data_IF_418709793089
#
_entry.id   IF_418709793089
#
_cell.length_a   1.000
_cell.length_b   1.000
_cell.length_c   1.000
_cell.angle_alpha   90.00
_cell.angle_beta   90.00
_cell.angle_gamma   90.00
#
_symmetry.space_group_name_H-M   'P 1'
#
loop_
_entity.id
_entity.type
_entity.pdbx_description
1 polymer ?
#
# COMPACT_ATOMS: atom_id res chain seq x y z
N UNK A 1 -16.82 8.83 -41.41
CA UNK A 1 -16.32 7.16 -41.52
C UNK A 1 -15.83 7.00 -39.94
N UNK A 2 -16.55 6.09 -39.21
CA UNK A 2 -16.86 5.65 -38.12
C UNK A 2 -15.47 4.50 -38.00
N UNK A 3 -14.46 5.31 -37.06
CA UNK A 3 -13.63 4.48 -36.27
C UNK A 3 -14.34 3.05 -35.54
N UNK A 4 -14.53 1.97 -35.64
CA UNK A 4 -15.09 0.84 -35.13
C UNK A 4 -13.11 0.70 -34.50
N UNK A 5 -12.99 0.48 -33.45
CA UNK A 5 -12.00 -0.14 -32.62
C UNK A 5 -12.15 -1.54 -32.49
N UNK A 6 -11.85 -2.20 -33.38
CA UNK A 6 -11.49 -3.62 -32.29
C UNK A 6 -11.47 -4.25 -31.28
N UNK A 7 -12.39 -4.60 -30.81
CA UNK A 7 -12.27 -5.17 -29.12
C UNK A 7 -11.31 -6.05 -28.95
N UNK A 8 -9.84 -5.35 -28.16
CA UNK A 8 -8.78 -6.25 -27.84
C UNK A 8 -9.30 -7.43 -27.41
N UNK A 9 -9.09 -8.92 -27.67
CA UNK A 9 -9.85 -10.09 -27.27
C UNK A 9 -8.62 -9.81 -25.86
N UNK A 10 -9.59 -9.77 -24.66
CA UNK A 10 -8.56 -9.92 -23.41
C UNK A 10 -8.73 -11.79 -23.29
N UNK A 11 -7.47 -12.28 -22.99
CA UNK A 11 -7.32 -13.61 -22.52
C UNK A 11 -8.25 -13.43 -21.32
N UNK A 12 -9.14 -14.41 -21.37
CA UNK A 12 -9.82 -14.84 -20.04
C UNK A 12 -9.18 -15.12 -18.49
N UNK A 13 -8.68 -14.37 -17.85
CA UNK A 13 -7.90 -14.73 -16.55
C UNK A 13 -9.18 -15.48 -15.83
N UNK A 14 -10.22 -15.15 -16.12
CA UNK A 14 -10.68 -15.52 -14.78
C UNK A 14 -11.28 -16.98 -14.55
N UNK A 15 -11.24 -17.52 -13.54
CA UNK A 15 -11.43 -18.87 -13.43
C UNK A 15 -12.80 -19.04 -13.16
N UNK A 16 -13.62 -19.63 -13.62
CA UNK A 16 -15.25 -19.97 -13.98
C UNK A 16 -15.33 -21.14 -12.14
N UNK A 17 -14.36 -21.81 -11.91
CA UNK A 17 -14.28 -22.88 -11.49
C UNK A 17 -14.23 -22.71 -9.73
N UNK A 18 -14.31 -21.78 -9.44
CA UNK A 18 -13.93 -20.98 -8.11
C UNK A 18 -15.12 -21.49 -7.40
N UNK A 19 -15.13 -21.93 -6.15
CA UNK A 19 -16.32 -22.47 -5.39
C UNK A 19 -15.66 -21.88 -4.19
N UNK A 20 -16.63 -20.67 -3.38
CA UNK A 20 -16.65 -20.29 -2.12
C UNK A 20 -16.60 -21.04 -0.73
N UNK A 21 -17.45 -22.41 -0.93
CA UNK A 21 -18.18 -22.78 0.09
C UNK A 21 -17.10 -24.16 0.66
N UNK A 22 -15.97 -24.22 -0.06
CA UNK A 22 -15.14 -24.98 0.40
C UNK A 22 -13.93 -24.52 0.64
N UNK A 23 -13.66 -23.45 0.71
CA UNK A 23 -12.62 -22.45 1.42
C UNK A 23 -12.60 -22.44 2.74
N UNK A 24 -12.01 -22.90 3.83
CA UNK A 24 -11.89 -22.33 4.95
C UNK A 24 -12.55 -21.33 5.49
N UNK A 25 -11.70 -20.04 5.32
CA UNK A 25 -11.86 -18.86 5.54
C UNK A 25 -12.99 -17.81 4.81
N UNK A 26 -13.84 -18.74 3.78
CA UNK A 26 -15.10 -18.29 3.39
C UNK A 26 -16.35 -19.03 4.12
N UNK A 27 -16.10 -20.31 4.42
CA UNK A 27 -16.84 -21.10 4.50
C UNK A 27 -18.04 -20.73 5.51
N UNK A 28 -19.51 -20.76 5.98
CA UNK A 28 -20.02 -19.99 7.21
C UNK A 28 -19.69 -20.74 8.26
N UNK A 29 -19.77 -19.37 8.49
CA UNK A 29 -18.82 -20.13 10.46
C UNK A 29 -20.33 -19.51 11.05
N UNK A 30 -21.28 -20.20 11.86
CA UNK A 30 -21.75 -19.68 13.15
C UNK A 30 -21.34 -18.62 14.00
N UNK A 31 -20.06 -19.10 14.41
CA UNK A 31 -19.13 -18.26 15.79
C UNK A 31 -18.39 -16.87 15.08
N UNK A 32 -18.94 -16.94 14.08
CA UNK A 32 -17.95 -15.74 13.44
C UNK A 32 -18.03 -14.70 14.29
N UNK A 33 -19.41 -14.20 15.08
CA UNK A 33 -19.62 -12.99 15.76
C UNK A 33 -18.58 -12.98 17.15
N UNK A 34 -17.90 -14.19 17.70
CA UNK A 34 -16.90 -14.20 19.02
C UNK A 34 -15.91 -14.17 19.01
N UNK A 35 -15.00 -13.94 19.24
CA UNK A 35 -13.65 -13.68 19.08
C UNK A 35 -13.02 -14.45 19.91
N UNK A 36 -13.28 -15.17 20.89
CA UNK A 36 -12.53 -15.94 21.59
C UNK A 36 -13.33 -17.34 21.39
N UNK A 37 -12.40 -18.87 22.00
CA UNK A 37 -10.95 -18.81 21.89
C UNK A 37 -10.44 -18.38 20.66
N UNK A 38 -9.19 -17.86 20.50
CA UNK A 38 -8.52 -17.43 19.12
C UNK A 38 -8.49 -18.95 18.40
N UNK A 39 -8.52 -18.90 17.13
CA UNK A 39 -8.72 -20.03 16.27
C UNK A 39 -7.29 -20.10 15.34
N UNK A 40 -7.09 -18.56 14.84
CA UNK A 40 -5.89 -18.17 14.03
C UNK A 40 -4.90 -17.31 14.60
N UNK A 41 -4.06 -17.82 15.13
CA UNK A 41 -3.02 -17.12 16.28
C UNK A 41 -1.99 -16.41 15.43
N UNK A 42 -1.82 -16.51 14.37
CA UNK A 42 -1.45 -16.13 13.14
C UNK A 42 -1.84 -14.92 12.71
N UNK A 43 -2.89 -14.80 12.45
CA UNK A 43 -3.83 -14.11 12.41
C UNK A 43 -4.15 -12.89 13.29
N UNK A 44 -4.10 -13.05 14.28
CA UNK A 44 -4.75 -12.52 15.50
C UNK A 44 -3.14 -11.84 15.79
N UNK A 45 -2.07 -12.27 15.63
CA UNK A 45 -0.57 -11.88 15.92
C UNK A 45 -0.37 -10.56 14.31
N UNK A 46 -0.65 -10.61 13.45
CA UNK A 46 -1.08 -9.86 12.35
C UNK A 46 -1.27 -8.65 12.55
N UNK A 47 -2.91 -8.81 13.42
CA UNK A 47 -3.87 -8.04 13.86
C UNK A 47 -3.24 -6.79 14.99
N UNK A 48 -2.64 -7.45 16.19
CA UNK A 48 -2.05 -6.76 17.36
C UNK A 48 -0.51 -6.44 16.35
N UNK A 49 0.00 -6.76 16.18
CA UNK A 49 1.05 -5.89 14.83
C UNK A 49 0.91 -4.59 15.00
N UNK A 50 -0.28 -4.97 13.72
CA UNK A 50 -0.86 -3.77 12.59
C UNK A 50 -0.85 -2.49 13.66
N UNK A 51 -2.17 -3.12 14.91
CA UNK A 51 -2.75 -2.14 16.19
C UNK A 51 -1.43 -1.44 16.47
N UNK A 52 -0.43 -2.16 17.06
CA UNK A 52 1.05 -1.54 17.62
C UNK A 52 1.45 -0.45 16.76
N UNK A 53 1.55 -0.27 15.85
CA UNK A 53 1.78 0.54 14.28
C UNK A 53 0.87 1.53 14.06
N UNK A 54 -0.29 1.70 15.41
CA UNK A 54 -1.45 3.17 15.04
C UNK A 54 -0.72 4.59 14.67
N UNK A 55 -0.85 5.08 14.11
CA UNK A 55 -0.62 6.67 13.86
C UNK A 55 -2.02 7.23 14.04
N UNK A 56 -1.56 8.81 13.72
CA UNK A 56 -2.65 9.51 12.70
C UNK A 56 -1.85 10.85 11.95
N UNK A 57 -2.85 11.64 10.92
CA UNK A 57 -2.06 12.20 10.05
C UNK A 57 -1.85 13.69 11.13
N UNK A 58 -2.79 14.02 11.83
CA UNK A 58 -1.77 15.08 13.25
C UNK A 58 -0.38 14.95 13.40
N UNK A 59 0.33 13.61 13.48
CA UNK A 59 1.28 13.26 14.43
C UNK A 59 2.47 13.82 13.46
N UNK A 60 2.22 14.74 12.07
CA UNK A 60 3.17 14.84 10.95
C UNK A 60 2.92 16.25 10.57
N UNK A 61 3.91 16.75 11.40
CA UNK A 61 4.76 18.43 10.73
C UNK A 61 5.20 18.38 9.44
N UNK A 62 3.90 18.95 9.02
CA UNK A 62 4.09 19.66 7.39
C UNK A 62 4.49 21.11 6.61
N UNK A 63 4.63 21.53 8.14
CA UNK A 63 5.22 23.63 8.23
C UNK A 63 6.64 23.35 7.96
N UNK A 64 7.36 22.69 8.42
CA UNK A 64 8.89 22.42 7.67
C UNK A 64 9.00 21.93 6.94
N UNK A 65 8.52 21.81 5.76
CA UNK A 65 8.41 20.56 4.08
C UNK A 65 8.29 22.19 3.62
N UNK A 66 6.96 23.35 3.86
CA UNK A 66 7.10 24.64 2.60
C UNK A 66 8.24 25.45 2.42
N UNK A 67 9.57 25.07 3.16
CA UNK A 67 10.59 26.11 3.40
C UNK A 67 11.73 24.89 1.85
N UNK A 68 11.52 23.61 1.77
CA UNK A 68 12.14 22.82 0.95
C UNK A 68 11.17 22.95 -0.26
N UNK A 69 10.10 22.58 -0.47
CA UNK A 69 8.94 23.12 -1.15
C UNK A 69 9.08 24.25 -2.43
N UNK A 70 9.42 25.35 -1.77
CA UNK A 70 9.71 26.81 -2.62
C UNK A 70 10.83 26.40 -3.49
N UNK A 71 11.67 25.69 -3.03
CA UNK A 71 13.19 25.18 -3.54
C UNK A 71 13.09 24.78 -4.95
N UNK A 72 12.24 23.06 -4.32
CA UNK A 72 11.85 22.29 -5.52
C UNK A 72 12.09 23.02 -6.80
N UNK A 73 12.40 22.49 -8.04
CA UNK A 73 12.22 22.53 -9.51
C UNK A 73 11.02 22.42 -9.71
N UNK A 74 10.20 22.90 -10.63
CA UNK A 74 8.98 22.45 -11.27
C UNK A 74 8.73 20.79 -11.77
N UNK A 75 10.14 20.28 -12.23
CA UNK A 75 9.86 19.29 -12.28
C UNK A 75 9.46 18.00 -11.37
N UNK A 76 10.74 18.69 -9.69
CA UNK A 76 10.11 18.07 -9.08
C UNK A 76 8.70 17.76 -8.01
N UNK A 77 8.39 18.83 -7.85
CA UNK A 77 7.23 19.44 -7.73
C UNK A 77 6.04 18.94 -8.43
N UNK A 78 6.11 18.98 -9.78
CA UNK A 78 5.02 18.14 -10.75
C UNK A 78 4.81 16.50 -10.65
N UNK A 79 6.25 16.50 -10.36
CA UNK A 79 6.43 14.70 -9.56
C UNK A 79 5.81 14.48 -8.76
N UNK A 80 6.26 15.18 -7.57
CA UNK A 80 5.44 14.82 -6.54
C UNK A 80 3.75 15.02 -5.77
N UNK A 81 3.26 15.96 -7.02
CA UNK A 81 1.92 16.08 -6.55
C UNK A 81 1.32 14.96 -7.56
N UNK A 82 1.51 14.60 -8.43
CA UNK A 82 1.36 13.52 -9.16
C UNK A 82 1.35 12.56 -8.26
N UNK A 83 2.52 11.80 -7.41
CA UNK A 83 1.99 10.85 -6.70
C UNK A 83 1.04 10.86 -5.88
N UNK A 84 1.51 12.18 -4.89
CA UNK A 84 0.16 12.47 -4.19
C UNK A 84 -1.33 12.00 -4.50
N UNK A 85 -1.46 12.76 -6.16
CA UNK A 85 -2.79 12.22 -6.81
C UNK A 85 -2.88 11.08 -6.93
N UNK A 86 -1.30 10.45 -7.16
CA UNK A 86 -2.55 9.07 -7.37
C UNK A 86 -2.54 8.02 -5.64
N UNK A 87 -1.87 8.52 -5.25
CA UNK A 87 -1.98 7.63 -3.58
C UNK A 87 -3.52 8.22 -3.05
N UNK A 88 -3.81 9.57 -3.24
CA UNK A 88 -5.21 10.12 -2.63
C UNK A 88 -6.26 9.33 -3.67
N UNK A 89 -6.44 8.70 -4.85
CA UNK A 89 -7.05 8.40 -5.91
C UNK A 89 -7.12 6.52 -4.86
N UNK A 90 -5.91 6.18 -5.01
CA UNK A 90 -5.57 4.60 -4.54
C UNK A 90 -6.71 3.86 -3.43
N UNK A 91 -6.29 4.78 -2.37
CA UNK A 91 -6.94 4.33 -1.17
C UNK A 91 -8.21 4.26 -1.41
N UNK A 92 -9.20 4.92 -1.49
CA UNK A 92 -10.32 5.18 -1.97
C UNK A 92 -11.18 3.81 -2.49
N UNK A 93 -10.18 3.87 -3.92
CA UNK A 93 -10.22 1.90 -4.43
C UNK A 93 -10.08 0.84 -3.65
N UNK A 94 -9.08 0.77 -3.02
CA UNK A 94 -8.69 0.21 -1.76
C UNK A 94 -9.40 -0.33 -0.64
N UNK A 95 -9.95 0.82 -0.23
CA UNK A 95 -11.25 1.05 1.09
C UNK A 95 -12.79 0.29 0.31
N UNK A 96 -12.87 0.57 -0.64
CA UNK A 96 -13.88 0.39 -1.28
C UNK A 96 -13.71 -1.42 -1.06
N UNK A 97 -12.78 -2.18 -1.70
CA UNK A 97 -12.61 -3.11 -1.85
C UNK A 97 -12.75 -4.23 -0.77
N UNK A 98 -11.93 -3.39 0.67
CA UNK A 98 -11.99 -3.91 1.66
C UNK A 98 -13.30 -4.17 2.28
N UNK A 99 -13.85 -2.95 2.17
CA UNK A 99 -15.37 -2.75 2.85
C UNK A 99 -16.70 -3.88 2.10
N UNK A 100 -16.90 -3.62 1.36
CA UNK A 100 -17.80 -4.33 0.34
C UNK A 100 -17.31 -6.12 -0.25
N UNK A 101 -16.16 -6.00 0.09
CA UNK A 101 -15.86 -8.09 -0.41
C UNK A 101 -15.27 -8.58 0.69
N UNK A 102 -14.51 -8.10 0.97
CA UNK A 102 -13.35 -8.84 1.97
C UNK A 102 -13.86 -9.11 3.24
N UNK A 103 -14.63 -7.67 3.94
CA UNK A 103 -15.31 -7.69 5.02
C UNK A 103 -16.31 -8.55 5.40
N UNK A 104 -16.90 -8.81 3.90
CA UNK A 104 -18.45 -9.34 4.16
C UNK A 104 -18.17 -10.66 3.59
N UNK A 105 -17.32 -11.27 2.77
CA UNK A 105 -16.99 -12.47 2.67
C UNK A 105 -16.30 -13.45 3.95
N UNK A 106 -14.66 -12.86 4.01
CA UNK A 106 -14.03 -13.52 4.95
C UNK A 106 -15.32 -13.77 6.68
N UNK A 107 -15.21 -14.94 6.98
CA UNK A 107 -15.73 -15.66 7.60
C UNK A 107 -14.72 -15.73 9.01
N UNK A 108 -13.69 -15.66 8.94
CA UNK A 108 -12.74 -15.61 10.34
C UNK A 108 -12.77 -14.14 11.17
N UNK A 109 -12.80 -14.71 12.58
CA UNK A 109 -13.28 -13.54 13.55
C UNK A 109 -11.77 -12.87 13.75
N UNK A 110 -10.48 -13.36 13.43
CA UNK A 110 -9.72 -12.49 13.54
C UNK A 110 -9.39 -12.29 12.40
N UNK A 111 -9.29 -12.45 10.98
CA UNK A 111 -9.40 -11.83 9.49
C UNK A 111 -10.30 -10.42 9.93
N UNK A 112 -11.61 -10.54 10.51
CA UNK A 112 -12.07 -9.78 10.20
C UNK A 112 -11.98 -7.97 11.04
N UNK A 113 -11.10 -8.98 12.31
CA UNK A 113 -10.50 -7.74 13.21
C UNK A 113 -9.12 -7.02 12.69
N UNK A 114 -8.33 -7.50 11.62
CA UNK A 114 -7.34 -7.19 10.38
C UNK A 114 -8.08 -5.95 10.06
N UNK A 115 -9.02 -6.66 8.66
CA UNK A 115 -9.59 -5.76 8.07
C UNK A 115 -9.95 -4.33 8.34
N UNK A 116 -10.80 -4.80 9.57
CA UNK A 116 -11.77 -3.50 10.42
C UNK A 116 -10.70 -2.46 11.20
N UNK A 117 -9.63 -2.71 10.93
CA UNK A 117 -8.27 -1.95 11.65
C UNK A 117 -7.61 -1.65 10.35
N UNK A 118 -7.28 -2.17 9.32
CA UNK A 118 -7.13 -1.74 8.10
C UNK A 118 -8.18 -0.40 7.08
N UNK A 119 -9.02 -0.91 7.01
CA UNK A 119 -10.01 0.67 7.04
C UNK A 119 -9.67 1.58 7.68
N UNK A 120 -9.44 1.36 8.69
CA UNK A 120 -9.57 2.59 9.61
C UNK A 120 -8.06 3.30 9.51
N UNK A 121 -6.95 2.47 9.25
CA UNK A 121 -5.57 3.37 8.59
C UNK A 121 -5.69 3.83 7.34
N UNK A 122 -6.48 2.61 6.31
CA UNK A 122 -6.52 3.33 4.93
C UNK A 122 -7.48 4.71 4.91
N UNK A 123 -8.31 4.80 5.81
CA UNK A 123 -8.76 6.31 6.40
C UNK A 123 -8.03 7.15 6.65
N UNK A 124 -6.95 7.29 7.52
CA UNK A 124 -5.75 7.80 8.01
C UNK A 124 -5.17 8.09 6.74
N UNK A 125 -4.52 7.51 5.67
CA UNK A 125 -3.70 7.80 4.77
C UNK A 125 -4.36 8.56 3.91
N UNK A 126 -5.52 8.33 3.32
CA UNK A 126 -6.23 9.32 2.54
C UNK A 126 -6.20 10.89 3.43
N UNK A 127 -6.65 10.84 4.60
CA UNK A 127 -7.04 12.03 5.22
C UNK A 127 -4.98 12.42 4.90
N UNK A 128 -4.19 12.10 5.49
CA UNK A 128 -2.66 12.42 4.94
C UNK A 128 -2.56 13.01 3.79
N UNK A 129 -2.73 12.20 2.70
CA UNK A 129 -2.62 12.81 1.19
C UNK A 129 -3.25 13.99 0.89
N UNK A 130 -4.49 14.16 1.32
CA UNK A 130 -5.56 14.99 1.34
C UNK A 130 -4.60 16.61 1.40
N UNK A 131 -4.74 16.53 3.07
CA UNK A 131 -3.29 17.11 3.79
C UNK A 131 -2.30 17.78 3.19
N UNK A 132 -1.11 16.62 3.03
CA UNK A 132 0.05 16.99 1.84
C UNK A 132 -0.28 17.54 0.56
N UNK A 133 -1.65 17.25 0.46
CA UNK A 133 -1.80 18.09 -1.35
C UNK A 133 -2.59 19.47 -1.17
N UNK A 134 -3.25 19.57 -0.03
CA UNK A 134 -3.66 20.88 0.84
C UNK A 134 -2.94 22.01 1.33
N UNK A 135 -1.19 21.78 1.72
CA UNK A 135 -0.53 22.17 2.52
C UNK A 135 0.64 22.60 1.02
N UNK A 136 1.07 22.12 0.25
CA UNK A 136 1.60 22.16 -0.34
C UNK A 136 0.93 22.90 -2.20
N UNK A 137 0.08 22.78 -2.54
CA UNK A 137 -0.75 23.08 -3.54
C UNK A 137 -1.65 24.32 -3.05
N UNK A 138 -1.46 25.76 -4.04
CA UNK A 138 -1.47 26.73 -3.04
C UNK A 138 -2.86 27.34 -4.49
N UNK A 139 -2.60 26.42 -5.59
CA UNK A 139 -3.70 26.90 -6.27
C UNK A 139 -5.06 26.11 -6.50
N UNK A 140 -5.79 26.77 -6.33
CA UNK A 140 -7.47 25.93 -6.39
C UNK A 140 -7.80 24.97 -7.44
N UNK A 141 -7.40 25.75 -8.52
CA UNK A 141 -7.62 24.61 -10.28
C UNK A 141 -6.96 23.57 -9.90
N UNK A 142 -5.62 23.44 -9.27
CA UNK A 142 -4.80 22.52 -9.80
C UNK A 142 -4.96 21.70 -8.45
N UNK A 143 -5.32 22.05 -6.83
CA UNK A 143 -5.61 20.74 -6.07
C UNK A 143 -7.16 20.34 -7.01
N UNK A 144 -8.18 20.99 -7.44
CA UNK A 144 -9.31 20.30 -7.79
C UNK A 144 -8.18 19.15 -8.75
N UNK A 145 -7.41 19.75 -10.12
CA UNK A 145 -7.33 18.52 -10.58
C UNK A 145 -6.39 17.45 -10.12
N UNK A 146 -6.06 17.65 -8.95
CA UNK A 146 -5.26 16.85 -8.66
C UNK A 146 -6.46 15.26 -7.31
N UNK A 147 -7.01 16.23 -7.05
CA UNK A 147 -7.88 15.42 -6.32
C UNK A 147 -8.88 14.53 -7.08
N UNK A 148 -9.47 15.02 -8.57
CA UNK A 148 -9.67 14.47 -9.63
C UNK A 148 -8.93 13.24 -10.51
N UNK A 149 -7.71 12.88 -9.85
CA UNK A 149 -6.85 12.22 -10.38
C UNK A 149 -7.25 11.07 -11.55
N UNK A 150 -8.13 10.46 -11.01
CA UNK A 150 -8.95 9.26 -11.59
C UNK A 150 -9.16 9.52 -12.99
N UNK A 151 -10.14 10.97 -13.48
CA UNK A 151 -10.48 11.03 -14.28
C UNK A 151 -9.51 12.24 -15.11
N UNK A 152 -8.90 12.92 -14.40
CA UNK A 152 -7.68 14.00 -14.76
C UNK A 152 -6.30 13.77 -15.48
N UNK A 153 -5.82 12.05 -14.60
CA UNK A 153 -4.42 11.69 -15.04
C UNK A 153 -4.61 10.34 -15.80
N UNK A 154 -3.99 10.53 -17.26
CA UNK A 154 -4.02 9.49 -17.65
C UNK A 154 -3.68 7.99 -16.97
N UNK A 155 -2.62 8.59 -16.99
CA UNK A 155 -1.52 7.27 -16.34
C UNK A 155 -2.09 6.92 -14.59
N UNK A 156 -2.90 7.91 -13.85
CA UNK A 156 -3.18 7.47 -12.47
C UNK A 156 -4.94 6.50 -12.53
N UNK A 157 -5.75 7.26 -13.83
CA UNK A 157 -6.72 6.19 -14.26
C UNK A 157 -6.49 4.99 -14.67
N UNK A 158 -5.33 4.58 -15.73
CA UNK A 158 -5.15 3.25 -15.92
C UNK A 158 -4.75 2.47 -14.75
N UNK A 159 -3.90 2.71 -13.80
CA UNK A 159 -3.78 1.90 -12.54
C UNK A 159 -5.86 1.93 -11.63
N UNK A 160 -6.17 2.79 -11.88
CA UNK A 160 -7.63 2.67 -10.99
C UNK A 160 -8.60 1.54 -11.93
N UNK A 161 -8.39 1.53 -13.14
CA UNK A 161 -9.28 1.00 -14.00
C UNK A 161 -9.01 -0.63 -13.86
N UNK A 162 -7.59 -0.79 -13.76
CA UNK A 162 -7.08 -2.20 -13.45
C UNK A 162 -7.06 -2.95 -12.18
N UNK A 163 -7.63 -2.29 -11.07
CA UNK A 163 -8.03 -2.41 -9.81
C UNK A 163 -9.56 -2.69 -10.09
N UNK A 164 -9.81 -1.79 -10.19
CA UNK A 164 -11.84 -1.87 -10.89
C UNK A 164 -11.82 -3.33 -11.09
N UNK A 165 -11.23 -3.65 -12.64
CA UNK A 165 -11.50 -4.42 -13.13
C UNK A 165 -11.26 -6.04 -12.01
N UNK A 166 -10.39 -6.28 -11.22
CA UNK A 166 -10.08 -7.15 -10.77
C UNK A 166 -11.30 -7.34 -9.28
N UNK A 167 -11.76 -6.27 -9.12
CA UNK A 167 -12.67 -6.13 -8.02
C UNK A 167 -14.04 -6.14 -8.01
N UNK A 168 -14.61 -5.61 -9.50
CA UNK A 168 -15.77 -6.52 -9.99
C UNK A 168 -16.01 -7.81 -10.44
N UNK A 169 -15.07 -8.20 -11.26
CA UNK A 169 -14.53 -9.68 -12.12
C UNK A 169 -14.56 -10.35 -11.93
N UNK A 170 -13.11 -10.54 -10.50
CA UNK A 170 -12.41 -11.48 -10.14
C UNK A 170 -13.19 -11.89 -9.28
N UNK A 171 -12.84 -13.27 -8.97
CA UNK A 171 -13.18 -14.41 -7.49
C UNK A 171 -12.26 -14.20 -6.71
N UNK A 172 -12.17 -14.37 -5.39
CA UNK A 172 -11.79 -14.05 -3.95
C UNK A 172 -10.69 -14.40 -4.13
N UNK A 173 -9.81 -15.49 -4.81
CA UNK A 173 -8.34 -15.84 -5.21
C UNK A 173 -7.46 -14.86 -5.90
N UNK A 174 -8.07 -14.57 -7.18
CA UNK A 174 -7.93 -13.15 -7.76
C UNK A 174 -7.87 -11.85 -7.29
N UNK A 175 -8.69 -11.82 -6.44
CA UNK A 175 -8.91 -10.61 -6.11
C UNK A 175 -7.78 -10.29 -5.04
N UNK A 176 -7.49 -11.26 -4.23
CA UNK A 176 -6.18 -10.90 -3.51
C UNK A 176 -5.24 -11.29 -3.70
N UNK A 177 -5.15 -11.56 -4.85
CA UNK A 177 -3.55 -11.53 -5.20
C UNK A 177 -3.17 -10.09 -6.03
N UNK A 178 -4.18 -9.81 -6.71
CA UNK A 178 -4.39 -8.07 -7.50
C UNK A 178 -5.00 -7.40 -6.60
N UNK A 179 -4.74 -7.65 -5.18
CA UNK A 179 -4.86 -6.73 -4.11
C UNK A 179 -3.50 -6.15 -3.32
N UNK A 180 -3.16 -7.62 -3.51
CA UNK A 180 -1.20 -7.64 -2.89
C UNK A 180 -0.56 -7.01 -4.43
N UNK A 181 -0.91 -7.44 -5.35
CA UNK A 181 -0.26 -6.16 -6.56
C UNK A 181 -0.84 -4.93 -6.79
N UNK A 182 -2.05 -4.22 -6.18
CA UNK A 182 -1.94 -3.02 -5.96
C UNK A 182 -0.96 -2.40 -4.88
N UNK A 183 -1.37 -2.70 -3.63
CA UNK A 183 -0.59 -2.46 -2.46
C UNK A 183 1.02 -2.47 -2.67
N UNK A 184 1.47 -3.66 -2.99
CA UNK A 184 2.66 -4.07 -2.96
C UNK A 184 3.57 -3.41 -4.37
N UNK A 185 2.75 -3.33 -5.47
CA UNK A 185 3.34 -3.20 -6.09
C UNK A 185 3.29 -2.03 -7.31
N UNK A 186 1.89 -1.09 -6.88
CA UNK A 186 1.79 0.12 -7.98
C UNK A 186 1.96 0.72 -6.97
N UNK A 187 2.22 0.85 -5.53
CA UNK A 187 2.64 2.09 -4.69
C UNK A 187 4.37 1.93 -4.37
N UNK A 188 5.20 0.71 -4.84
CA UNK A 188 6.50 0.37 -4.79
C UNK A 188 7.37 1.43 -5.15
N UNK A 189 7.29 1.88 -6.63
CA UNK A 189 7.51 3.25 -7.28
C UNK A 189 8.03 4.47 -7.06
N UNK A 190 6.82 4.90 -6.47
CA UNK A 190 6.47 5.83 -5.91
C UNK A 190 6.65 6.15 -4.08
N UNK A 191 6.83 5.18 -3.81
CA UNK A 191 7.29 5.10 -2.12
C UNK A 191 8.96 5.27 -2.12
N UNK A 192 9.30 4.62 -3.09
CA UNK A 192 11.24 4.43 -3.64
C UNK A 192 11.38 5.72 -3.85
N UNK A 193 10.94 6.64 -4.93
CA UNK A 193 11.06 7.74 -5.29
C UNK A 193 10.85 8.73 -3.75
N UNK A 194 10.24 8.53 -3.00
CA UNK A 194 10.05 9.40 -2.10
C UNK A 194 11.18 9.23 -0.88
N UNK A 195 11.43 8.12 -0.74
CA UNK A 195 12.68 7.82 0.34
C UNK A 195 13.57 8.43 -0.85
N UNK A 196 13.91 8.52 -2.16
CA UNK A 196 15.27 8.99 -2.32
C UNK A 196 14.99 10.41 -1.85
N UNK A 197 13.42 11.15 -1.99
CA UNK A 197 13.94 12.44 -1.35
C UNK A 197 14.78 12.66 -0.13
N UNK A 198 14.02 11.34 1.01
CA UNK A 198 15.13 11.58 2.34
C UNK A 198 16.11 11.39 2.02
N UNK A 199 16.56 10.46 1.11
CA UNK A 199 18.30 10.27 1.62
C UNK A 199 18.93 11.99 0.71
N UNK A 200 18.09 12.86 0.25
CA UNK A 200 18.31 13.91 -0.21
C UNK A 200 18.45 15.42 0.77
N UNK A 201 18.08 14.65 1.97
CA UNK A 201 17.30 15.27 3.47
C UNK A 201 16.60 16.58 2.97
N UNK A 202 15.36 16.56 1.99
CA UNK A 202 14.21 17.11 1.64
C UNK A 202 13.01 16.84 2.36
N UNK A 203 12.25 17.57 2.25
CA UNK A 203 10.82 17.50 2.81
C UNK A 203 10.33 16.41 3.91
N UNK A 204 10.77 16.81 4.98
CA UNK A 204 11.06 15.53 6.37
C UNK A 204 9.59 15.50 6.21
N UNK A 205 8.33 16.24 6.42
CA UNK A 205 6.98 15.72 6.93
C UNK A 205 7.00 14.83 5.78
N UNK A 206 6.63 15.11 4.55
CA UNK A 206 6.21 14.20 3.40
C UNK A 206 7.26 12.42 3.66
N UNK A 207 8.50 12.73 4.18
CA UNK A 207 8.80 11.74 3.81
C UNK A 207 9.07 10.63 5.31
N UNK A 208 8.71 11.28 5.91
CA UNK A 208 8.02 10.74 7.17
C UNK A 208 7.02 10.47 7.19
N UNK A 209 5.76 10.64 6.79
CA UNK A 209 4.79 10.00 6.30
C UNK A 209 5.04 8.85 5.81
N UNK A 210 5.86 8.98 4.62
CA UNK A 210 5.71 8.06 3.50
C UNK A 210 6.69 6.78 4.73
N UNK A 211 6.87 6.83 5.54
CA UNK A 211 7.57 5.79 6.38
C UNK A 211 6.67 4.95 6.87
N UNK A 212 5.66 6.11 8.03
CA UNK A 212 4.59 5.51 8.48
C UNK A 212 3.67 4.23 7.84
N UNK A 213 2.99 5.18 6.23
CA UNK A 213 2.22 4.55 5.06
C UNK A 213 3.11 3.30 4.44
N UNK A 214 3.99 3.40 3.88
CA UNK A 214 4.77 2.11 3.45
C UNK A 214 4.82 0.98 4.33
N UNK A 215 5.29 1.29 5.45
CA UNK A 215 5.26 0.34 6.22
C UNK A 215 3.81 -0.51 6.84
N UNK A 216 2.55 0.25 6.88
CA UNK A 216 1.46 -0.08 7.21
C UNK A 216 1.08 -0.93 5.82
N UNK A 217 1.30 -0.52 4.16
CA UNK A 217 0.68 -1.03 3.19
C UNK A 217 1.90 -2.55 3.01
N UNK A 218 3.35 -2.72 3.44
CA UNK A 218 3.54 -3.91 3.67
C UNK A 218 2.85 -4.94 4.89
N UNK A 219 2.20 -4.24 5.89
CA UNK A 219 1.55 -5.39 6.58
C UNK A 219 0.10 -5.75 5.55
N UNK A 220 -0.33 -4.73 5.02
CA UNK A 220 -1.27 -5.18 4.37
C UNK A 220 -1.37 -5.98 3.36
N UNK A 221 -0.06 -6.00 2.49
CA UNK A 221 0.30 -7.27 1.47
C UNK A 221 0.70 -8.22 2.08
N UNK A 222 0.98 -8.06 3.29
CA UNK A 222 1.64 -9.65 4.10
C UNK A 222 0.31 -10.35 4.62
N UNK A 223 -0.64 -9.90 4.98
CA UNK A 223 -1.75 -10.28 5.21
C UNK A 223 -2.12 -10.94 4.22
N UNK A 224 -2.40 -10.52 3.32
CA UNK A 224 -3.47 -10.44 2.36
C UNK A 224 -2.47 -12.08 1.36
N UNK A 225 -1.27 -12.12 1.30
CA UNK A 225 -0.18 -13.05 1.00
C UNK A 225 -0.83 -14.55 2.11
N UNK A 226 -0.75 -14.01 3.34
CA UNK A 226 -0.74 -15.20 4.86
C UNK A 226 -2.29 -15.69 4.35
N UNK A 227 -3.49 -14.73 3.99
CA UNK A 227 -4.50 -15.39 3.30
C UNK A 227 -5.17 -15.87 2.18
N UNK A 228 -4.23 -15.91 1.52
CA UNK A 228 -3.75 -16.18 0.40
C UNK A 228 -3.20 -17.80 0.23
N UNK A 229 -2.53 -17.82 1.05
CA UNK A 229 -1.47 -19.06 1.51
C UNK A 229 -2.98 -20.35 2.17
N UNK A 230 -3.78 -19.98 3.30
CA UNK A 230 -5.03 -20.36 3.11
C UNK A 230 -6.06 -20.81 2.37
N UNK A 231 -5.91 -20.52 1.30
CA UNK A 231 -6.79 -20.96 0.38
C UNK A 231 -6.38 -22.59 -0.01
N UNK A 232 -7.54 -23.09 -0.51
CA UNK A 232 -7.53 -24.58 -0.81
C UNK A 232 -7.50 -24.61 -2.25
N UNK A 233 -8.11 -23.64 -3.10
CA UNK A 233 -8.16 -23.22 -4.19
C UNK A 233 -7.02 -22.38 -4.63
N UNK A 234 -6.15 -22.40 -4.79
CA UNK A 234 -5.61 -21.61 -5.68
C UNK A 234 -5.15 -21.17 -6.95
N UNK A 235 -4.61 -20.52 -7.48
CA UNK A 235 -4.31 -20.27 -9.18
C UNK A 235 -3.29 -21.02 -9.28
N UNK A 236 -3.62 -20.79 -10.61
CA UNK A 236 -2.09 -21.56 -11.08
C UNK A 236 -0.62 -20.43 -11.18
N UNK A 237 0.47 -21.24 -11.34
CA UNK A 237 1.28 -20.25 -11.59
C UNK A 237 1.23 -18.91 -12.50
N UNK A 238 0.86 -19.78 -13.70
CA UNK A 238 1.04 -19.00 -15.01
C UNK A 238 -0.01 -17.93 -15.05
N UNK A 239 -1.07 -18.21 -13.64
CA UNK A 239 -2.14 -17.00 -13.75
C UNK A 239 -1.96 -16.16 -12.47
N UNK A 240 -1.32 -16.36 -11.44
CA UNK A 240 -0.30 -15.08 -11.17
C UNK A 240 0.94 -14.48 -11.50
N UNK A 241 1.53 -15.26 -12.09
CA UNK A 241 2.58 -14.38 -12.81
C UNK A 241 2.27 -13.88 -14.19
N UNK A 242 1.04 -13.82 -14.65
CA UNK A 242 0.23 -13.17 -15.39
C UNK A 242 -0.36 -11.92 -14.76
N UNK A 243 -0.92 -11.83 -13.71
CA UNK A 243 -1.85 -10.68 -13.00
C UNK A 243 -0.31 -10.00 -12.41
N UNK A 244 0.57 -10.22 -12.01
CA UNK A 244 1.70 -9.97 -11.41
C UNK A 244 2.77 -8.89 -12.83
N UNK A 245 3.05 -9.60 -13.74
CA UNK A 245 3.17 -9.14 -15.27
C UNK A 245 2.57 -7.91 -15.60
N UNK A 246 1.21 -8.01 -15.33
CA UNK A 246 0.21 -6.90 -15.82
C UNK A 246 0.57 -5.72 -15.23
N UNK A 247 0.68 -6.45 -14.00
CA UNK A 247 0.78 -4.79 -12.63
C UNK A 247 2.04 -4.23 -12.72
N UNK A 248 3.69 -4.76 -13.21
CA UNK A 248 4.67 -4.43 -13.34
C UNK A 248 4.96 -3.85 -14.40
N UNK A 249 4.23 -4.01 -15.88
CA UNK A 249 3.86 -2.90 -16.98
C UNK A 249 3.58 -1.65 -16.45
N UNK A 250 2.32 -1.94 -15.89
CA UNK A 250 1.93 -0.74 -15.57
C UNK A 250 2.54 0.45 -14.69
N UNK A 251 2.91 -0.39 -13.44
CA UNK A 251 3.72 0.51 -12.80
C UNK A 251 5.29 1.02 -13.35
N UNK A 252 5.89 0.37 -14.23
CA UNK A 252 7.06 1.02 -14.86
C UNK A 252 6.71 1.77 -15.82
N UNK A 253 5.35 1.72 -16.63
CA UNK A 253 4.78 3.29 -17.64
C UNK A 253 4.60 4.32 -16.46
N UNK A 254 3.83 4.07 -15.46
CA UNK A 254 3.47 5.33 -14.78
C UNK A 254 5.01 5.79 -14.44
N UNK A 255 5.75 5.28 -13.54
CA UNK A 255 7.52 5.96 -13.13
C UNK A 255 8.01 5.83 -13.80
N UNK A 256 8.56 5.94 -15.05
CA UNK A 256 9.64 5.88 -15.94
C UNK A 256 8.86 6.51 -17.24
N UNK A 257 7.89 6.53 -17.90
CA UNK A 257 7.12 6.73 -18.79
C UNK A 257 6.53 8.23 -18.70
N UNK A 258 5.07 7.94 -18.05
CA UNK A 258 4.24 9.16 -18.07
C UNK A 258 4.27 10.19 -16.81
N UNK A 259 5.01 9.52 -15.84
CA UNK A 259 5.74 10.12 -14.43
C UNK A 259 6.88 9.81 -14.29
N UNK A 260 8.01 10.80 -14.79
CA UNK A 260 9.01 9.85 -15.23
C UNK A 260 10.30 10.35 -13.64
N UNK A 261 11.17 9.29 -12.96
CA UNK A 261 11.92 9.81 -11.74
C UNK A 261 12.58 10.62 -12.13
N UNK A 262 13.43 10.71 -13.46
CA UNK A 262 14.46 11.48 -13.94
C UNK A 262 13.97 13.21 -13.63
N UNK A 263 12.94 13.33 -13.11
CA UNK A 263 12.32 14.50 -12.95
C UNK A 263 12.73 15.13 -11.32
N UNK A 264 13.21 13.69 -10.34
CA UNK A 264 13.88 13.87 -9.34
C UNK A 264 15.02 13.53 -9.06
N UNK A 265 15.43 13.29 -10.50
CA UNK A 265 17.29 12.95 -10.19
C UNK A 265 17.25 11.30 -9.90
N UNK A 266 16.31 10.47 -10.48
CA UNK A 266 16.68 8.91 -10.60
C UNK A 266 16.75 8.21 -11.64
N UNK A 267 17.27 7.21 -11.59
CA UNK A 267 17.40 6.52 -12.97
C UNK A 267 16.82 5.95 -13.35
N UNK A 268 15.73 5.49 -14.65
CA UNK A 268 14.03 5.19 -14.62
C UNK A 268 14.77 3.23 -14.71
N UNK A 269 15.58 3.53 -15.20
CA UNK A 269 15.98 1.95 -15.86
C UNK A 269 16.43 1.00 -14.23
N UNK A 270 17.20 1.40 -13.46
CA UNK A 270 17.25 1.16 -12.05
C UNK A 270 16.19 0.85 -10.96
N UNK A 271 14.70 2.27 -11.45
CA UNK A 271 13.53 2.05 -10.78
C UNK A 271 13.01 1.08 -11.88
N UNK A 272 12.97 0.89 -12.74
CA UNK A 272 12.60 -0.83 -13.56
C UNK A 272 12.94 -1.70 -12.99
N UNK A 273 14.28 -1.90 -12.62
CA UNK A 273 14.51 -3.10 -12.04
C UNK A 273 14.16 -3.12 -10.46
N UNK A 274 14.32 -2.18 -9.70
CA UNK A 274 13.47 -2.08 -8.63
C UNK A 274 11.94 -2.49 -8.15
N UNK A 275 11.28 -2.36 -9.39
CA UNK A 275 9.96 -2.98 -9.25
C UNK A 275 9.68 -3.99 -9.78
N UNK A 276 10.46 -4.51 -10.56
CA UNK A 276 10.82 -6.25 -10.93
C UNK A 276 11.06 -7.32 -9.74
N UNK A 277 12.26 -6.48 -8.46
CA UNK A 277 12.47 -6.88 -7.46
C UNK A 277 11.89 -7.40 -6.36
N UNK A 278 10.66 -6.17 -6.31
CA UNK A 278 9.97 -6.00 -5.27
C UNK A 278 8.66 -6.69 -5.81
N UNK A 279 8.31 -6.88 -7.41
CA UNK A 279 7.01 -8.09 -7.62
C UNK A 279 7.77 -9.59 -7.27
N UNK A 280 8.68 -9.97 -7.62
CA UNK A 280 9.57 -11.09 -6.61
C UNK A 280 9.04 -11.35 -5.49
N UNK A 281 9.44 -10.33 -4.83
CA UNK A 281 8.81 -10.33 -2.84
C UNK A 281 7.63 -10.82 -3.21
N UNK A 282 6.71 -10.32 -3.61
CA UNK A 282 5.16 -10.90 -3.23
C UNK A 282 5.32 -12.04 -4.09
N UNK A 283 5.89 -12.22 -5.22
CA UNK A 283 5.52 -13.74 -6.18
C UNK A 283 5.99 -15.21 -4.76
N UNK A 284 7.06 -14.77 -3.92
CA UNK A 284 7.77 -15.84 -3.22
C UNK A 284 7.03 -15.71 -2.05
N UNK A 285 6.00 -14.41 -1.72
CA UNK A 285 5.02 -14.11 -0.37
C UNK A 285 3.91 -14.95 -0.78
N UNK A 286 3.17 -14.92 -2.02
CA UNK A 286 1.93 -15.81 -2.49
C UNK A 286 2.40 -17.06 -2.12
N UNK A 287 3.77 -17.58 -2.66
CA UNK A 287 4.34 -19.13 -2.66
C UNK A 287 4.71 -19.28 -4.07
N UNK A 288 4.91 -18.47 -5.02
CA UNK A 288 5.11 -18.90 -6.37
C UNK A 288 6.56 -18.51 -6.61
N UNK A 289 7.21 -18.94 -7.87
CA UNK A 289 8.31 -19.15 -8.39
C UNK A 289 8.74 -17.33 -8.75
N UNK A 290 9.84 -16.89 -8.61
CA UNK A 290 10.50 -15.34 -9.08
C UNK A 290 10.48 -15.39 -10.47
N UNK A 291 9.78 -14.59 -11.01
CA UNK A 291 10.08 -14.30 -12.96
C UNK A 291 10.73 -13.49 -13.49
N UNK A 292 11.65 -12.23 -12.44
CA UNK A 292 12.95 -11.58 -12.59
C UNK A 292 13.85 -12.05 -12.59
N UNK A 293 14.30 -12.17 -11.24
CA UNK A 293 15.55 -13.08 -10.30
C UNK A 293 16.65 -11.95 -10.33
N UNK A 294 15.85 -10.51 -10.49
CA UNK A 294 16.67 -8.99 -9.88
C UNK A 294 16.89 -8.77 -8.63
N UNK A 295 17.90 -8.07 -8.63
CA UNK A 295 18.25 -7.49 -7.48
C UNK A 295 18.18 -6.16 -6.90
N UNK A 296 17.69 -5.94 -5.65
CA UNK A 296 17.28 -4.03 -5.57
C UNK A 296 18.99 -4.00 -5.76
N UNK A 297 18.40 -2.41 -6.86
CA UNK A 297 19.70 -1.73 -7.01
C UNK A 297 19.53 -0.23 -6.25
N UNK A 298 18.99 -0.34 -5.38
CA UNK A 298 18.44 0.87 -4.33
C UNK A 298 19.23 0.92 -3.16
N UNK A 299 20.53 1.21 -2.80
CA UNK A 299 21.38 0.81 -1.32
C UNK A 299 20.71 1.13 -0.51
N UNK A 300 19.94 2.67 0.01
CA UNK A 300 19.04 3.10 0.63
C UNK A 300 17.88 2.47 0.64
N UNK A 301 17.40 1.39 -0.34
CA UNK A 301 15.90 0.80 0.18
C UNK A 301 16.63 -0.24 1.15
N UNK A 302 17.61 -1.13 1.06
CA UNK A 302 18.60 -2.13 1.76
C UNK A 302 18.85 -1.70 3.36
N UNK A 303 19.11 -0.10 3.63
CA UNK A 303 19.57 0.38 5.02
C UNK A 303 18.01 0.55 5.59
N UNK A 304 16.62 0.77 5.10
CA UNK A 304 15.35 0.79 5.58
C UNK A 304 14.84 -0.50 5.98
N UNK A 305 15.47 -1.62 5.40
CA UNK A 305 15.04 -3.29 5.92
C UNK A 305 16.05 -3.76 6.73
N UNK A 306 17.50 -3.00 6.73
CA UNK A 306 18.52 -3.66 7.80
C UNK A 306 18.59 -3.70 9.33
N UNK A 307 17.47 -2.01 9.65
CA UNK A 307 17.45 -1.35 10.76
C UNK A 307 16.82 -1.93 11.71
N UNK A 308 15.91 -2.83 11.27
CA UNK A 308 15.28 -3.95 12.13
C UNK A 308 15.24 -5.16 11.62
N UNK A 309 16.42 -5.87 10.99
CA UNK A 309 16.03 -7.26 11.12
C UNK A 309 14.83 -7.83 10.07
N UNK A 310 13.95 -6.50 9.18
CA UNK A 310 12.53 -7.28 9.38
C UNK A 310 12.55 -6.00 7.91
N UNK A 311 11.72 -6.78 6.99
CA UNK A 311 11.04 -6.52 5.80
C UNK A 311 11.13 -4.78 5.75
N UNK A 312 11.58 -4.48 4.60
CA UNK A 312 10.93 -3.23 4.40
C UNK A 312 10.02 -2.03 4.96
N UNK A 313 9.34 -3.08 4.63
CA UNK A 313 7.82 -2.79 4.98
C UNK A 313 7.75 -3.15 6.97
N UNK A 314 8.68 -3.73 7.94
CA UNK A 314 8.20 -3.62 9.07
C UNK A 314 9.06 -3.18 9.94
N UNK A 315 9.61 -2.02 9.23
CA UNK A 315 10.23 -1.05 10.12
C UNK A 315 9.62 -0.63 11.39
N UNK A 316 9.61 -0.99 12.24
CA UNK A 316 9.14 -0.09 13.51
C UNK A 316 10.23 1.23 13.61
N UNK A 317 9.47 2.55 13.37
CA UNK A 317 9.99 3.49 13.72
C UNK A 317 10.02 3.69 15.07
N UNK A 318 11.02 3.77 15.13
CA UNK A 318 11.77 3.15 16.49
C UNK A 318 11.71 5.02 17.25
N UNK A 319 11.62 6.03 16.46
CA UNK A 319 11.45 7.06 17.50
C UNK A 319 10.16 7.70 17.87
N UNK A 320 9.34 6.51 17.88
CA UNK A 320 7.56 7.02 18.81
C UNK A 320 7.72 6.24 19.86
N UNK A 321 8.11 6.25 20.59
CA UNK A 321 7.93 6.20 22.07
C UNK A 321 5.88 6.90 22.54
N UNK A 322 5.60 6.24 22.82
CA UNK A 322 4.78 6.68 23.80
C UNK A 322 5.19 7.43 24.99
N UNK A 323 4.83 8.68 24.83
CA UNK A 323 5.10 9.14 26.58
C UNK A 323 5.06 8.23 28.04
N UNK A 324 6.22 8.00 28.55
CA UNK A 324 6.18 7.14 29.50
C UNK A 324 6.44 5.87 29.80
N UNK A 325 7.05 5.30 27.83
CA UNK A 325 7.22 3.96 27.73
C UNK A 325 8.66 3.61 28.55
N UNK A 326 9.55 3.91 28.45
CA UNK A 326 10.95 3.87 29.45
C UNK A 326 11.11 4.40 30.47
N UNK A 327 10.31 5.13 31.04
CA UNK A 327 10.05 5.59 32.07
C UNK A 327 10.64 4.75 33.36
N UNK A 328 11.29 4.53 34.49
CA UNK A 328 11.53 3.67 34.99
C UNK A 328 10.79 3.47 36.11
N UNK A 329 10.25 2.34 36.82
CA UNK A 329 9.38 2.20 38.00
C UNK A 329 9.13 3.05 39.15
N UNK A 330 10.55 4.11 39.00
CA UNK A 330 10.04 4.91 40.24
C UNK A 330 9.82 6.29 39.86
N UNK A 331 9.72 6.40 38.32
CA UNK A 331 8.95 7.48 37.92
C UNK A 331 7.70 7.24 37.29
N UNK A 332 6.88 6.32 37.66
CA UNK A 332 5.28 6.04 37.38
C UNK A 332 4.84 6.03 38.27
N UNK A 333 5.00 6.71 39.19
CA UNK A 333 4.21 6.94 40.81
C UNK A 333 3.32 8.10 40.56
N UNK A 334 1.57 7.50 40.87
CA UNK A 334 0.92 8.73 40.83
C UNK A 334 0.49 8.83 42.14
N UNK A 335 1.15 10.63 42.48
CA UNK A 335 1.22 11.48 43.56
C UNK A 335 -0.50 11.75 43.74
N UNK A 336 -1.17 11.13 44.72
CA UNK A 336 -2.55 11.81 44.97
C UNK A 336 -2.95 13.48 45.26
N UNK A 337 -1.38 13.90 45.68
CA UNK A 337 -1.25 14.94 46.17
C UNK A 337 -1.23 16.26 45.20
N UNK A 338 -1.28 16.34 43.93
CA UNK A 338 -0.58 17.67 43.38
C UNK A 338 -2.56 18.49 43.18
N UNK A 339 -2.52 19.20 44.25
CA UNK A 339 -3.62 20.29 43.98
C UNK A 339 -3.59 20.79 42.63
N UNK A 340 -4.88 20.92 42.10
CA UNK A 340 -5.35 21.92 40.81
C UNK A 340 -4.84 23.11 40.85
#
# INVERSE_FOLDING_TARGET
MSNQSLPIEQPSFFSDSFDPSIEPILAHNPNRFVLLPIQHANLWQQYKRHMACFWTAQEIDLESDLADWRKLSDGERHFISNVLAFFAASDGIVNENLAVNFMKEVQIPEARCFYGFQVAMENIHSETYALLIDTYIQNEEEKTHLFNAIETIPAVQKKAEWALRWIENGNFAERLVAFAAVEGIFFSGSFCALYWLKKRGLMPGLTFSNELISRDEGLHCEFACTLYRMLKQRLSTEAVQAIIRDAVSIEKEFVCDALPVNLIGMNAELMAQYIEFVADHWLAALGYPKIYGTKNPFDFMDMISLEGKTNFFEKRVGDYQKAGVLATKSEQVFSLEEDF
#
